data_IF_588105245184
#
_entry.id   IF_588105245184
#
_cell.length_a   1.000
_cell.length_b   1.000
_cell.length_c   1.000
_cell.angle_alpha   90.00
_cell.angle_beta   90.00
_cell.angle_gamma   90.00
#
_symmetry.space_group_name_H-M   'P 1'
#
loop_
_entity.id
_entity.type
_entity.pdbx_description
1 polymer ?
#
# COMPACT_ATOMS: atom_id res chain seq x y z
N UNK A 1 30.04 -45.45 -8.83
CA UNK A 1 29.26 -46.09 -9.65
C UNK A 1 27.92 -46.63 -8.82
N UNK A 2 26.72 -46.01 -9.62
CA UNK A 2 25.83 -47.00 -10.19
C UNK A 2 24.98 -47.90 -9.43
N UNK A 3 23.84 -47.54 -9.27
CA UNK A 3 22.60 -47.94 -10.24
C UNK A 3 21.29 -48.02 -9.54
N UNK A 4 20.42 -46.58 -9.54
CA UNK A 4 19.02 -47.06 -10.32
C UNK A 4 18.17 -48.74 -9.67
N UNK A 5 17.19 -48.12 -9.66
CA UNK A 5 16.09 -47.45 -9.81
C UNK A 5 14.60 -47.78 -8.54
N UNK A 6 13.51 -47.28 -8.57
CA UNK A 6 12.42 -47.53 -8.68
C UNK A 6 11.19 -46.35 -8.85
N UNK A 7 11.40 -45.89 -10.11
CA UNK A 7 10.06 -44.96 -10.24
C UNK A 7 8.52 -45.65 -10.42
N UNK A 8 7.57 -44.54 -9.49
CA UNK A 8 6.31 -44.64 -10.01
C UNK A 8 5.39 -43.50 -8.90
N UNK A 9 4.62 -42.68 -9.57
CA UNK A 9 3.53 -42.46 -10.69
C UNK A 9 3.21 -41.38 -9.77
N UNK A 10 2.71 -40.14 -10.76
CA UNK A 10 1.35 -39.17 -10.80
C UNK A 10 1.09 -38.71 -11.47
N UNK A 11 0.81 -38.90 -13.22
CA UNK A 11 0.66 -37.54 -13.91
C UNK A 11 -0.83 -37.44 -13.92
N UNK A 12 -0.77 -35.92 -14.37
CA UNK A 12 -1.76 -35.31 -15.12
C UNK A 12 -3.20 -35.37 -14.77
N UNK A 13 -4.03 -34.13 -14.87
CA UNK A 13 -5.17 -33.95 -15.52
C UNK A 13 -5.17 -32.47 -16.07
N UNK A 14 -5.43 -32.34 -16.88
CA UNK A 14 -6.31 -31.16 -17.37
C UNK A 14 -7.58 -32.50 -18.49
N UNK A 15 -8.70 -31.57 -18.19
CA UNK A 15 -9.96 -31.65 -19.54
C UNK A 15 -11.66 -30.86 -18.89
N UNK A 16 -11.52 -30.52 -19.34
CA UNK A 16 -12.71 -29.98 -19.18
C UNK A 16 -13.71 -30.01 -20.56
N UNK A 17 -14.27 -31.03 -21.09
CA UNK A 17 -15.00 -31.61 -21.66
C UNK A 17 -16.63 -31.01 -21.29
N UNK A 18 -17.26 -30.34 -22.01
CA UNK A 18 -18.69 -30.24 -21.97
C UNK A 18 -19.24 -31.38 -22.27
N UNK A 19 -19.89 -31.81 -22.08
CA UNK A 19 -20.73 -33.14 -22.25
C UNK A 19 -22.44 -32.45 -22.19
N UNK A 20 -23.10 -31.96 -23.72
CA UNK A 20 -24.44 -31.73 -24.05
C UNK A 20 -25.04 -32.96 -23.56
N UNK A 21 -25.81 -32.97 -22.79
CA UNK A 21 -26.79 -33.18 -21.78
C UNK A 21 -28.34 -33.57 -22.94
N UNK A 22 -28.51 -34.77 -23.80
CA UNK A 22 -29.44 -35.04 -24.72
C UNK A 22 -30.40 -35.68 -23.93
N UNK A 23 -31.48 -34.88 -24.49
CA UNK A 23 -33.17 -34.75 -23.43
C UNK A 23 -33.97 -35.93 -24.64
N UNK A 24 -34.86 -36.37 -24.04
CA UNK A 24 -35.24 -37.67 -25.16
C UNK A 24 -36.78 -37.06 -25.41
N UNK A 25 -37.11 -37.30 -26.76
CA UNK A 25 -37.83 -37.38 -27.71
C UNK A 25 -39.15 -37.62 -26.62
N UNK A 26 -40.47 -36.98 -26.93
CA UNK A 26 -41.45 -36.82 -26.41
C UNK A 26 -42.29 -37.20 -27.78
N UNK A 27 -42.88 -37.90 -28.16
CA UNK A 27 -43.89 -38.55 -29.60
C UNK A 27 -45.00 -37.94 -29.53
N UNK A 28 -45.31 -37.74 -30.44
CA UNK A 28 -46.75 -37.27 -31.37
C UNK A 28 -48.32 -37.94 -30.67
N UNK A 29 -48.14 -36.60 -30.18
CA UNK A 29 -49.99 -37.60 -29.75
C UNK A 29 -50.39 -35.95 -28.49
N UNK A 30 -50.29 -35.15 -28.69
CA UNK A 30 -51.27 -34.25 -27.87
C UNK A 30 -51.98 -33.15 -29.05
N UNK A 31 -52.17 -33.10 -30.54
CA UNK A 31 -52.41 -32.06 -31.13
C UNK A 31 -53.98 -32.64 -30.89
N UNK A 32 -54.55 -32.13 -29.95
CA UNK A 32 -56.36 -31.75 -29.67
C UNK A 32 -56.42 -30.93 -28.44
N UNK A 33 -56.36 -29.86 -28.71
CA UNK A 33 -56.78 -28.92 -27.19
C UNK A 33 -56.20 -27.34 -27.42
N UNK A 34 -56.19 -26.94 -29.19
CA UNK A 34 -55.87 -25.71 -29.06
C UNK A 34 -56.99 -24.84 -30.14
N UNK A 35 -58.21 -25.15 -29.97
CA UNK A 35 -59.41 -24.68 -30.39
C UNK A 35 -60.59 -23.69 -29.29
N UNK A 36 -59.66 -23.46 -28.40
CA UNK A 36 -61.16 -22.29 -27.61
C UNK A 36 -60.33 -21.47 -26.90
N UNK A 37 -59.20 -20.52 -27.31
CA UNK A 37 -59.15 -19.20 -27.02
C UNK A 37 -58.97 -18.35 -28.58
N UNK A 38 -59.86 -18.13 -29.17
CA UNK A 38 -60.01 -16.73 -30.17
C UNK A 38 -61.08 -16.45 -30.40
N UNK A 39 -61.40 -15.64 -29.15
CA UNK A 39 -62.24 -14.45 -29.35
C UNK A 39 -61.89 -13.30 -27.93
N UNK A 40 -60.94 -12.36 -27.91
CA UNK A 40 -61.22 -10.87 -27.57
C UNK A 40 -59.96 -10.68 -26.99
N UNK A 41 -59.17 -11.19 -27.32
CA UNK A 41 -57.79 -11.06 -25.80
C UNK A 41 -57.00 -10.48 -26.81
N UNK A 42 -56.44 -10.17 -28.30
CA UNK A 42 -55.58 -9.13 -28.90
C UNK A 42 -56.06 -7.79 -29.06
N UNK A 43 -57.21 -7.26 -28.12
CA UNK A 43 -57.46 -6.57 -28.79
C UNK A 43 -57.01 -5.37 -27.02
N UNK A 44 -57.51 -6.30 -26.32
CA UNK A 44 -57.61 -5.75 -24.86
C UNK A 44 -56.18 -5.04 -24.78
N UNK A 45 -54.95 -6.09 -25.05
CA UNK A 45 -53.62 -5.66 -24.83
C UNK A 45 -53.27 -4.74 -25.86
N UNK A 46 -53.63 -4.37 -27.21
CA UNK A 46 -53.44 -3.11 -28.13
C UNK A 46 -54.03 -1.91 -27.40
N UNK A 47 -55.27 -2.08 -26.65
CA UNK A 47 -55.80 -0.70 -26.46
C UNK A 47 -55.06 -0.56 -25.03
N UNK A 48 -54.28 -1.38 -24.20
CA UNK A 48 -54.25 -1.26 -23.02
C UNK A 48 -52.11 -0.77 -23.30
N UNK A 49 -51.56 -1.16 -24.78
CA UNK A 49 -50.18 -0.97 -24.82
C UNK A 49 -50.40 0.97 -25.56
N UNK A 50 -51.35 1.28 -26.17
CA UNK A 50 -51.93 2.83 -26.99
C UNK A 50 -52.08 3.43 -26.01
N UNK A 51 -52.85 3.00 -24.92
CA UNK A 51 -53.10 4.12 -23.32
C UNK A 51 -52.06 4.12 -22.51
N UNK A 52 -50.62 3.12 -22.18
CA UNK A 52 -49.41 3.61 -21.91
C UNK A 52 -48.44 4.00 -22.75
N UNK A 53 -48.49 4.37 -24.03
CA UNK A 53 -47.86 5.16 -24.52
C UNK A 53 -48.16 6.79 -24.53
N UNK A 54 -49.27 7.09 -24.50
CA UNK A 54 -50.28 8.58 -24.49
C UNK A 54 -50.20 8.73 -23.25
N UNK A 55 -50.47 8.16 -22.50
CA UNK A 55 -49.84 8.89 -20.95
C UNK A 55 -48.73 8.86 -20.09
N UNK A 56 -47.44 7.93 -20.86
CA UNK A 56 -45.88 8.77 -20.40
C UNK A 56 -45.72 10.03 -20.70
N UNK A 57 -45.96 10.61 -22.02
CA UNK A 57 -45.72 12.18 -22.28
C UNK A 57 -46.62 12.86 -21.32
N UNK A 58 -48.23 12.49 -20.37
CA UNK A 58 -48.71 12.86 -20.34
C UNK A 58 -48.63 13.39 -18.66
N UNK A 59 -48.02 12.02 -17.98
CA UNK A 59 -47.69 12.25 -16.27
C UNK A 59 -46.32 12.84 -16.66
N UNK A 60 -45.26 13.23 -17.71
CA UNK A 60 -44.47 13.70 -17.22
C UNK A 60 -44.26 15.11 -17.92
N UNK A 61 -45.62 15.85 -18.32
CA UNK A 61 -45.64 16.73 -18.44
C UNK A 61 -46.39 17.45 -17.36
N UNK A 62 -47.25 16.76 -16.91
CA UNK A 62 -48.33 17.37 -15.86
C UNK A 62 -47.76 17.71 -14.54
N UNK A 63 -46.67 16.52 -14.40
CA UNK A 63 -45.37 16.94 -13.03
C UNK A 63 -44.25 17.39 -13.46
N UNK A 64 -44.21 18.82 -14.05
CA UNK A 64 -42.99 20.06 -13.49
C UNK A 64 -42.76 19.92 -12.20
N UNK A 65 -41.55 19.51 -11.75
CA UNK A 65 -41.47 19.87 -10.59
C UNK A 65 -41.18 21.33 -10.59
N UNK A 66 -41.93 22.02 -9.98
CA UNK A 66 -41.85 23.93 -9.44
C UNK A 66 -40.20 23.63 -9.43
N UNK A 67 -39.26 24.79 -10.01
CA UNK A 67 -38.28 25.39 -10.14
C UNK A 67 -37.61 25.09 -8.65
N UNK A 68 -37.23 24.36 -8.53
CA UNK A 68 -36.30 24.05 -7.00
C UNK A 68 -34.86 25.08 -7.63
N UNK A 69 -35.02 26.36 -6.80
CA UNK A 69 -33.97 26.74 -6.31
C UNK A 69 -32.87 25.80 -6.03
N UNK A 70 -31.59 26.20 -6.52
CA UNK A 70 -30.51 25.08 -6.95
C UNK A 70 -29.86 25.18 -5.35
N UNK A 71 -30.75 23.67 -4.34
CA UNK A 71 -30.55 22.64 -3.68
C UNK A 71 -29.12 22.93 -3.81
N UNK A 72 -28.02 23.68 -2.98
CA UNK A 72 -26.83 23.43 -2.36
C UNK A 72 -26.23 22.06 -3.07
N UNK A 73 -25.68 21.96 -3.72
CA UNK A 73 -25.00 20.21 -4.32
C UNK A 73 -24.10 19.85 -2.85
N UNK A 74 -24.35 19.05 -2.55
CA UNK A 74 -24.07 17.85 -1.37
C UNK A 74 -22.38 18.80 -0.99
N UNK A 75 -22.28 19.48 -0.19
CA UNK A 75 -21.00 20.08 0.13
C UNK A 75 -20.11 18.47 0.47
N UNK A 76 -19.06 18.96 -0.57
CA UNK A 76 -17.84 17.33 -0.83
C UNK A 76 -17.45 17.53 0.43
N UNK A 77 -17.81 17.06 1.66
CA UNK A 77 -16.82 17.24 2.97
C UNK A 77 -15.97 17.06 2.69
N UNK A 78 -15.16 18.29 2.81
CA UNK A 78 -14.12 18.59 2.47
C UNK A 78 -13.50 17.99 3.76
N UNK A 79 -12.07 16.98 3.92
CA UNK A 79 -11.82 16.31 4.60
C UNK A 79 -11.12 17.72 5.57
N UNK A 80 -11.59 17.75 6.67
CA UNK A 80 -10.96 18.67 7.73
C UNK A 80 -9.66 18.39 8.43
N UNK A 81 -8.77 19.65 8.12
CA UNK A 81 -7.31 19.10 8.75
C UNK A 81 -8.20 19.01 10.43
N UNK A 82 -7.24 17.99 11.57
CA UNK A 82 -7.74 17.30 13.01
C UNK A 82 -6.15 17.73 13.36
N UNK A 83 -5.38 19.03 13.76
CA UNK A 83 -4.46 19.21 14.52
C UNK A 83 -4.22 18.29 15.76
N UNK A 84 -5.36 18.09 16.38
CA UNK A 84 -5.52 17.61 18.21
C UNK A 84 -5.62 16.46 17.39
N UNK A 85 -5.81 15.20 16.55
CA UNK A 85 -5.41 14.05 16.47
C UNK A 85 -4.16 13.79 16.32
N UNK A 86 -3.46 15.10 15.58
CA UNK A 86 -2.11 14.70 15.28
C UNK A 86 -1.02 14.67 16.15
N UNK A 87 -1.52 15.54 17.28
CA UNK A 87 -1.13 15.40 18.56
C UNK A 87 -1.23 14.68 19.69
N UNK A 88 -2.67 13.87 19.47
CA UNK A 88 -3.26 12.66 20.50
C UNK A 88 -2.05 11.30 20.43
N UNK A 89 -1.19 11.13 21.23
CA UNK A 89 -0.16 10.47 21.09
C UNK A 89 -0.55 9.29 22.58
N UNK A 90 -0.79 8.43 22.68
CA UNK A 90 -0.77 8.02 24.23
C UNK A 90 0.11 7.39 24.31
N UNK A 91 0.91 7.55 25.87
CA UNK A 91 2.28 7.18 26.50
C UNK A 91 2.24 5.23 26.70
N UNK A 92 3.33 4.60 26.50
CA UNK A 92 3.50 3.54 26.99
C UNK A 92 5.02 3.62 27.67
N UNK A 93 4.18 4.03 29.18
CA UNK A 93 5.69 4.83 30.16
C UNK A 93 6.18 3.10 30.58
N UNK A 94 5.66 2.34 30.46
CA UNK A 94 6.42 0.58 30.88
C UNK A 94 6.92 -0.30 29.76
N UNK A 95 7.24 0.47 29.04
CA UNK A 95 7.43 -0.51 27.17
C UNK A 95 8.64 -0.74 27.90
N UNK A 96 8.60 -2.60 27.57
CA UNK A 96 9.73 -3.28 27.73
C UNK A 96 10.09 -4.08 26.26
N UNK A 97 11.20 -3.10 25.73
CA UNK A 97 11.17 -3.66 24.14
C UNK A 97 11.75 -4.77 23.87
N UNK A 98 12.52 -5.88 25.03
CA UNK A 98 12.95 -7.14 24.78
C UNK A 98 11.72 -8.00 24.76
N UNK A 99 10.45 -7.76 25.47
CA UNK A 99 9.27 -8.58 25.32
C UNK A 99 8.52 -8.46 24.23
N UNK A 100 8.56 -7.60 23.30
CA UNK A 100 7.89 -6.81 22.43
C UNK A 100 8.42 -7.92 21.24
N UNK A 101 7.31 -9.04 21.10
CA UNK A 101 7.66 -9.43 19.89
C UNK A 101 6.92 -8.89 18.07
N UNK A 102 7.67 -9.23 17.21
CA UNK A 102 7.79 -8.19 15.74
C UNK A 102 6.25 -8.61 15.12
N UNK A 103 5.92 -7.86 15.36
CA UNK A 103 4.57 -7.83 14.71
C UNK A 103 4.37 -8.95 13.20
N UNK A 104 3.52 -9.57 13.41
CA UNK A 104 3.57 -11.02 12.33
C UNK A 104 2.24 -10.28 11.37
N UNK A 105 2.16 -9.80 10.00
CA UNK A 105 2.41 -9.51 8.92
C UNK A 105 1.73 -10.37 7.78
N UNK A 106 0.26 -10.92 8.41
CA UNK A 106 -0.32 -11.80 6.95
C UNK A 106 -1.42 -11.57 5.97
N UNK A 107 -1.37 -10.33 5.41
CA UNK A 107 -2.21 -9.64 4.54
C UNK A 107 -2.43 -10.46 3.07
N UNK A 108 -2.58 -12.02 3.47
CA UNK A 108 -3.34 -12.75 2.27
C UNK A 108 -4.69 -13.12 2.52
N UNK A 109 -5.60 -12.18 1.09
CA UNK A 109 -6.87 -12.92 0.63
C UNK A 109 -7.17 -13.90 0.20
N UNK A 110 -7.67 -14.64 0.49
CA UNK A 110 -8.21 -15.51 -0.71
C UNK A 110 -8.73 -15.91 -2.35
N UNK A 111 -9.38 -13.87 -2.45
CA UNK A 111 -9.62 -13.21 -3.60
C UNK A 111 -8.66 -12.26 -3.68
N UNK A 112 -7.99 -11.81 -4.50
CA UNK A 112 -6.72 -10.55 -4.90
C UNK A 112 -8.25 -9.72 -5.35
N UNK A 113 -8.09 -8.49 -4.42
CA UNK A 113 -8.35 -7.25 -5.32
C UNK A 113 -7.49 -6.28 -5.38
N UNK A 114 -7.00 -5.62 -6.22
CA UNK A 114 -6.01 -4.74 -6.50
C UNK A 114 -6.74 -3.65 -5.82
N UNK A 115 -6.54 -2.95 -4.62
CA UNK A 115 -6.71 -1.71 -4.17
C UNK A 115 -5.75 -1.22 -3.27
N UNK A 116 -5.60 0.34 -2.77
CA UNK A 116 -4.58 0.76 -2.31
C UNK A 116 -4.87 0.00 -0.46
N UNK A 117 -5.50 -0.61 -0.45
CA UNK A 117 -5.64 -1.51 1.05
C UNK A 117 -5.22 -0.73 2.11
N UNK A 118 -6.27 0.30 2.47
CA UNK A 118 -5.46 1.34 3.85
C UNK A 118 -6.74 1.41 4.82
N UNK A 119 -6.21 1.30 5.74
CA UNK A 119 -7.01 0.68 7.15
C UNK A 119 -6.58 2.38 7.72
N UNK A 120 -7.93 3.22 8.47
CA UNK A 120 -7.28 4.02 9.35
C UNK A 120 -7.13 3.52 10.55
N UNK A 121 -6.07 4.46 11.06
CA UNK A 121 -5.50 3.69 12.61
C UNK A 121 -5.31 5.54 13.46
N UNK A 122 -4.64 5.42 14.28
CA UNK A 122 -4.20 6.64 15.08
C UNK A 122 -2.61 6.90 15.41
N UNK A 123 -2.29 8.38 15.49
CA UNK A 123 -0.59 8.48 15.65
C UNK A 123 0.12 7.79 16.68
N UNK A 124 -0.48 7.14 17.75
CA UNK A 124 -0.08 6.08 18.55
C UNK A 124 0.48 4.97 18.13
N UNK A 125 0.01 4.32 16.62
CA UNK A 125 0.29 3.42 15.97
C UNK A 125 0.97 4.05 15.27
N UNK A 126 1.43 5.11 14.59
CA UNK A 126 2.61 5.55 13.72
C UNK A 126 3.76 4.51 13.81
N UNK A 127 4.97 4.37 14.99
CA UNK A 127 5.82 3.44 14.94
C UNK A 127 5.60 2.42 15.57
N UNK A 128 6.01 1.36 15.05
CA UNK A 128 6.39 -0.27 15.57
C UNK A 128 7.70 -0.51 16.18
N UNK A 129 7.74 -0.87 17.45
CA UNK A 129 9.61 -1.52 18.26
C UNK A 129 8.89 -2.88 18.62
N UNK A 130 10.16 -4.04 18.22
CA UNK A 130 9.92 -4.68 19.12
C UNK A 130 11.32 -4.77 19.62
N UNK A 131 11.17 -6.03 19.80
CA UNK A 131 12.96 -6.70 20.51
C UNK A 131 14.19 -6.95 19.44
N UNK A 132 13.88 -6.70 17.95
CA UNK A 132 14.87 -6.96 17.27
C UNK A 132 15.79 -5.95 16.64
N UNK A 133 14.79 -4.38 17.20
CA UNK A 133 15.13 -2.87 16.95
C UNK A 133 16.69 -2.38 17.10
N UNK A 134 16.90 -3.06 18.55
CA UNK A 134 18.91 -2.78 18.67
C UNK A 134 19.90 -3.56 17.23
N UNK A 135 19.88 -4.41 16.71
CA UNK A 135 20.12 -5.18 15.92
C UNK A 135 20.06 -4.53 14.83
N UNK A 136 18.86 -4.23 14.47
CA UNK A 136 18.19 -3.67 13.64
C UNK A 136 18.87 -2.11 13.14
N UNK A 137 18.79 -0.97 14.32
CA UNK A 137 19.47 -0.03 14.56
C UNK A 137 21.19 -0.07 13.98
N UNK A 138 21.87 -1.31 14.65
CA UNK A 138 22.89 -1.11 14.15
C UNK A 138 23.56 -1.62 12.61
N UNK A 139 22.74 -2.54 12.01
CA UNK A 139 22.63 -2.64 11.11
C UNK A 139 22.33 -1.41 9.99
N UNK A 140 20.97 -0.97 9.54
CA UNK A 140 21.40 0.51 9.57
C UNK A 140 22.32 1.44 9.44
N UNK A 141 22.76 1.61 11.00
CA UNK A 141 23.33 2.79 10.83
C UNK A 141 24.97 2.39 10.01
N UNK A 142 25.44 0.60 9.44
CA UNK A 142 26.09 0.00 9.12
C UNK A 142 26.16 0.37 7.33
N UNK A 143 24.43 0.40 6.70
CA UNK A 143 24.36 0.80 5.72
C UNK A 143 24.35 2.14 5.26
N UNK A 144 23.81 3.33 6.55
CA UNK A 144 24.25 4.65 5.85
C UNK A 144 25.43 5.06 6.05
N UNK A 145 26.44 4.29 6.58
CA UNK A 145 27.98 4.83 6.34
C UNK A 145 28.31 3.82 4.91
N UNK A 146 28.28 2.80 4.97
CA UNK A 146 29.05 2.04 3.68
C UNK A 146 28.22 2.59 2.03
N UNK A 147 26.83 2.88 1.99
CA UNK A 147 25.79 2.91 1.07
C UNK A 147 24.79 4.38 1.17
N UNK A 148 25.69 5.15 1.77
CA UNK A 148 25.27 6.45 1.43
C UNK A 148 24.30 7.14 0.88
N UNK A 149 24.90 7.44 -0.59
CA UNK A 149 24.54 7.46 -1.57
C UNK A 149 22.55 6.68 -2.02
N UNK A 150 22.86 5.62 -1.79
CA UNK A 150 21.31 5.39 -2.28
C UNK A 150 20.59 4.94 -1.11
N UNK A 151 20.91 4.70 0.19
CA UNK A 151 20.02 5.00 1.29
C UNK A 151 19.41 6.42 1.84
N UNK A 152 19.64 7.33 1.96
CA UNK A 152 19.54 8.72 2.02
C UNK A 152 19.80 9.66 0.79
N UNK A 153 18.84 10.42 0.60
CA UNK A 153 19.03 11.72 -0.37
C UNK A 153 17.61 12.73 0.52
N UNK A 154 18.09 14.06 -0.30
CA UNK A 154 17.07 14.59 0.24
C UNK A 154 17.47 16.30 -1.25
N UNK A 155 16.11 16.78 -2.17
CA UNK A 155 15.99 17.31 -2.72
C UNK A 155 16.26 18.88 -1.96
N UNK A 156 16.42 20.23 -2.20
CA UNK A 156 16.50 21.06 -1.50
C UNK A 156 15.27 21.37 -1.77
N UNK A 157 14.04 21.30 -1.86
CA UNK A 157 12.74 21.29 -1.94
C UNK A 157 12.26 20.25 -0.95
N UNK A 158 12.80 19.16 -0.74
CA UNK A 158 12.46 18.54 0.55
C UNK A 158 12.98 18.61 1.66
N UNK A 159 13.98 19.31 1.91
CA UNK A 159 14.32 20.29 3.51
C UNK A 159 13.90 20.31 4.27
N UNK A 160 12.63 21.32 4.37
CA UNK A 160 12.11 21.82 5.28
C UNK A 160 11.10 20.74 5.71
N UNK A 161 10.27 19.97 4.78
CA UNK A 161 9.73 18.48 5.12
C UNK A 161 10.40 17.77 6.04
N UNK A 162 11.37 17.12 5.32
CA UNK A 162 12.53 16.41 6.62
C UNK A 162 12.38 17.16 7.96
N UNK A 163 12.63 18.23 8.36
CA UNK A 163 13.29 18.84 9.22
C UNK A 163 12.11 19.12 9.76
N UNK A 164 10.95 19.33 9.54
CA UNK A 164 9.51 19.24 10.35
C UNK A 164 9.58 17.92 11.11
N UNK A 165 9.70 16.65 10.29
CA UNK A 165 9.52 15.20 10.65
C UNK A 165 10.58 15.35 11.78
N UNK A 166 11.77 15.27 11.50
CA UNK A 166 12.63 15.02 12.39
C UNK A 166 12.24 16.11 13.64
N UNK A 167 12.17 17.10 13.37
CA UNK A 167 12.06 17.98 15.05
C UNK A 167 10.85 17.86 15.66
N UNK A 168 9.58 17.26 15.12
CA UNK A 168 7.96 16.62 15.51
C UNK A 168 8.55 15.23 16.17
N UNK A 169 9.60 14.33 15.33
CA UNK A 169 9.96 13.17 15.31
C UNK A 169 9.91 13.03 17.33
N UNK A 170 11.13 14.05 17.27
CA UNK A 170 12.22 14.01 18.31
C UNK A 170 11.69 14.82 19.40
N UNK A 171 11.02 16.07 19.22
CA UNK A 171 10.54 16.89 20.52
C UNK A 171 9.02 17.01 20.99
N UNK A 172 8.49 15.75 19.65
CA UNK A 172 7.24 15.62 20.20
C UNK A 172 6.72 13.84 20.35
N UNK A 173 7.11 13.18 19.18
CA UNK A 173 6.38 11.78 18.99
C UNK A 173 7.03 10.80 20.26
N UNK A 174 8.11 10.83 19.66
CA UNK A 174 8.86 9.59 20.48
C UNK A 174 9.45 9.95 22.05
N UNK A 175 9.90 10.62 22.58
CA UNK A 175 9.31 11.37 24.01
C UNK A 175 8.27 10.75 24.71
N UNK A 176 7.23 11.03 23.68
CA UNK A 176 5.37 11.16 24.69
C UNK A 176 5.23 9.42 24.17
N UNK A 177 5.48 9.20 23.31
CA UNK A 177 5.23 7.19 22.90
C UNK A 177 5.51 6.54 23.66
N UNK A 178 7.31 6.68 23.86
CA UNK A 178 8.33 5.70 23.68
C UNK A 178 8.88 6.64 25.30
N UNK A 179 8.28 6.91 26.06
CA UNK A 179 9.27 7.34 27.27
C UNK A 179 10.48 7.03 27.92
N UNK A 180 10.09 5.50 28.03
CA UNK A 180 11.41 4.64 28.30
C UNK A 180 12.29 4.32 27.82
N UNK A 181 12.40 4.65 26.15
CA UNK A 181 13.57 4.48 25.30
C UNK A 181 14.28 5.80 24.92
N UNK A 182 13.22 6.41 25.18
CA UNK A 182 13.68 8.11 24.46
C UNK A 182 13.72 9.25 25.89
N UNK A 183 14.77 9.60 25.95
CA UNK A 183 14.90 10.57 27.18
C UNK A 183 15.11 11.82 26.69
N UNK A 184 14.31 12.64 26.69
CA UNK A 184 14.79 14.34 26.42
C UNK A 184 15.99 14.70 27.48
N UNK A 185 17.11 15.29 26.74
CA UNK A 185 18.16 16.10 27.49
C UNK A 185 18.25 17.42 27.31
N UNK A 186 18.85 18.00 27.64
CA UNK A 186 19.45 19.58 27.52
C UNK A 186 19.19 19.78 25.90
N UNK A 187 20.33 19.02 24.97
CA UNK A 187 20.80 19.44 23.64
C UNK A 187 19.76 18.64 22.67
N UNK A 188 19.29 18.05 23.06
CA UNK A 188 18.61 16.56 22.02
C UNK A 188 17.70 15.43 22.65
N UNK A 189 17.11 14.71 22.00
CA UNK A 189 16.80 13.00 22.80
C UNK A 189 17.61 12.19 22.72
N UNK A 190 18.22 11.65 23.89
CA UNK A 190 19.03 10.73 24.06
C UNK A 190 18.50 8.76 23.69
N UNK A 191 18.65 7.96 22.85
CA UNK A 191 18.04 6.91 22.62
C UNK A 191 18.64 6.24 23.79
N UNK A 192 18.33 5.23 24.63
CA UNK A 192 18.91 4.68 25.57
C UNK A 192 19.71 3.23 24.90
N UNK A 193 18.71 3.14 23.74
CA UNK A 193 19.24 1.79 23.09
C UNK A 193 20.17 1.97 22.68
N UNK A 194 20.15 2.73 21.44
CA UNK A 194 21.58 2.88 20.80
C UNK A 194 22.49 3.74 21.28
N UNK A 195 22.22 4.36 22.15
CA UNK A 195 23.32 5.63 22.83
C UNK A 195 23.76 6.60 22.39
N UNK A 196 22.66 6.78 21.47
CA UNK A 196 22.86 8.41 20.74
C UNK A 196 22.16 9.17 21.30
N UNK A 197 22.23 10.57 20.96
CA UNK A 197 21.51 11.68 21.51
C UNK A 197 21.39 12.32 19.56
N UNK A 198 19.93 12.53 19.34
CA UNK A 198 19.57 13.36 18.43
C UNK A 198 19.35 14.79 19.00
N UNK A 199 20.07 15.26 17.97
CA UNK A 199 20.07 17.15 18.62
C UNK A 199 18.74 17.83 18.09
N UNK A 200 18.35 18.45 19.37
CA UNK A 200 17.14 19.20 18.89
C UNK A 200 16.93 20.43 17.77
N UNK A 201 18.35 20.64 17.65
CA UNK A 201 18.51 21.75 16.69
C UNK A 201 19.20 21.34 15.74
N UNK A 202 18.84 21.37 14.57
CA UNK A 202 19.93 21.33 13.40
C UNK A 202 19.87 22.29 12.56
N UNK A 203 21.10 22.92 11.64
CA UNK A 203 20.93 23.93 10.71
C UNK A 203 19.78 23.70 9.63
N UNK A 204 18.86 24.66 8.75
CA UNK A 204 18.31 24.76 8.21
C UNK A 204 18.08 24.02 7.18
N UNK A 205 19.86 23.98 6.62
CA UNK A 205 19.80 23.43 5.15
C UNK A 205 20.86 22.43 5.66
N UNK A 206 20.19 21.24 6.71
CA UNK A 206 20.95 19.90 7.07
C UNK A 206 19.70 19.18 7.54
N UNK A 207 18.93 18.77 6.14
CA UNK A 207 18.07 17.79 6.13
C UNK A 207 19.16 16.13 6.15
N UNK A 208 19.94 16.05 5.79
CA UNK A 208 20.39 14.82 5.40
C UNK A 208 20.82 14.16 6.97
N UNK A 209 21.75 14.84 7.54
CA UNK A 209 21.76 14.88 8.94
C UNK A 209 20.61 14.52 9.48
N UNK A 210 19.56 15.00 9.12
CA UNK A 210 18.45 14.18 10.31
C UNK A 210 17.92 13.10 9.65
N UNK A 211 17.66 13.12 8.66
CA UNK A 211 17.55 11.55 7.70
C UNK A 211 17.95 10.73 8.40
N UNK A 212 19.74 10.96 8.38
CA UNK A 212 20.55 9.96 9.42
C UNK A 212 20.28 9.77 10.79
N UNK A 213 19.96 10.89 11.65
CA UNK A 213 19.43 10.91 12.34
C UNK A 213 18.47 9.50 12.72
N UNK A 214 17.35 9.61 12.13
CA UNK A 214 16.05 9.46 12.05
C UNK A 214 16.24 7.57 11.51
N UNK A 215 17.36 7.65 10.55
CA UNK A 215 17.82 6.13 10.21
C UNK A 215 18.75 5.63 11.02
N UNK A 216 19.47 5.99 11.77
CA UNK A 216 20.16 5.31 12.94
C UNK A 216 19.17 4.88 14.34
N UNK A 217 18.40 6.06 14.20
CA UNK A 217 17.70 5.76 16.04
C UNK A 217 15.62 5.36 15.50
N UNK A 218 15.56 5.02 14.51
CA UNK A 218 14.85 4.24 14.61
C UNK A 218 14.37 3.11 13.19
N UNK A 219 13.75 2.19 13.77
CA UNK A 219 13.65 1.15 12.94
C UNK A 219 12.58 1.12 11.80
N UNK A 220 12.71 1.90 11.14
CA UNK A 220 11.69 2.51 10.13
C UNK A 220 12.68 3.09 9.10
N UNK A 221 11.71 2.90 7.32
CA UNK A 221 12.18 3.66 5.88
C UNK A 221 11.38 5.05 6.21
N UNK A 222 11.66 6.17 5.48
CA UNK A 222 11.27 7.07 5.50
C UNK A 222 10.76 7.85 3.74
N UNK A 223 9.48 8.00 3.76
CA UNK A 223 9.81 8.89 1.96
C UNK A 223 8.85 10.06 2.22
N UNK A 224 9.43 11.20 2.01
CA UNK A 224 8.82 12.31 1.83
C UNK A 224 8.34 12.80 0.45
N UNK A 225 7.14 12.79 0.33
CA UNK A 225 6.36 13.19 -0.55
C UNK A 225 5.50 14.49 -0.80
N UNK A 226 5.87 15.34 -1.56
CA UNK A 226 5.56 16.92 -1.70
C UNK A 226 4.65 17.32 -2.87
N UNK A 227 3.16 17.88 -2.91
CA UNK A 227 2.89 17.88 -4.17
C UNK A 227 3.71 18.94 -5.76
N UNK A 228 3.31 18.54 -6.24
CA UNK A 228 4.09 18.64 -7.71
C UNK A 228 3.73 20.24 -8.01
N UNK A 229 4.88 20.99 -8.41
CA UNK A 229 5.27 22.40 -8.60
C UNK A 229 4.29 22.66 -10.25
N UNK A 230 4.97 21.58 -11.04
CA UNK A 230 4.24 21.54 -12.42
C UNK A 230 2.90 21.81 -12.56
N UNK A 231 2.86 22.87 -13.42
CA UNK A 231 1.27 23.02 -13.51
C UNK A 231 0.68 22.14 -14.49
N UNK A 232 1.10 21.09 -15.21
CA UNK A 232 0.82 19.86 -16.44
C UNK A 232 0.89 18.70 -14.73
N UNK A 233 1.17 18.52 -13.68
CA UNK A 233 0.97 17.55 -12.42
C UNK A 233 0.10 17.90 -11.66
N UNK A 234 -0.73 18.74 -12.16
CA UNK A 234 -1.74 19.62 -10.40
C UNK A 234 -2.11 18.37 -9.57
N UNK A 235 -1.84 18.53 -8.27
CA UNK A 235 -2.73 17.75 -7.47
C UNK A 235 -2.01 16.02 -7.39
N UNK A 236 -0.67 15.88 -8.28
CA UNK A 236 0.05 14.76 -7.83
C UNK A 236 1.76 15.39 -6.93
N UNK A 237 2.28 13.79 -7.11
CA UNK A 237 2.85 13.95 -5.63
C UNK A 237 4.32 13.68 -6.18
N UNK A 238 5.03 14.16 -5.56
CA UNK A 238 6.91 13.75 -6.30
C UNK A 238 7.64 13.17 -4.92
N UNK A 239 8.34 12.48 -4.88
CA UNK A 239 9.13 11.95 -3.71
C UNK A 239 10.30 12.97 -3.95
N UNK A 240 10.77 13.75 -2.99
CA UNK A 240 11.46 14.84 -2.55
C UNK A 240 12.72 14.09 -1.79
N UNK A 241 12.35 13.66 -0.42
CA UNK A 241 13.24 13.09 0.26
C UNK A 241 13.01 11.67 0.69
N UNK A 242 13.86 11.02 1.29
CA UNK A 242 14.19 9.60 1.93
C UNK A 242 14.97 8.98 2.92
N UNK A 243 14.97 8.14 3.35
CA UNK A 243 15.84 7.59 4.34
C UNK A 243 15.83 5.84 3.79
N UNK A 244 16.22 5.19 3.04
CA UNK A 244 15.51 3.71 2.91
C UNK A 244 16.56 2.65 2.95
N UNK A 245 16.83 2.23 4.39
CA UNK A 245 17.68 1.36 4.50
C UNK A 245 17.88 0.17 4.20
N UNK A 246 16.50 -0.42 4.17
CA UNK A 246 15.45 -1.76 3.74
C UNK A 246 15.23 -1.76 2.19
N UNK A 247 15.72 -1.23 1.07
CA UNK A 247 15.12 -1.59 -0.24
C UNK A 247 14.71 -2.64 -0.16
N UNK A 248 13.91 -3.42 -1.22
CA UNK A 248 13.08 -4.34 -1.55
C UNK A 248 13.57 -4.71 -3.36
N UNK A 249 14.49 -4.70 -3.91
CA UNK A 249 14.03 -4.75 -5.21
C UNK A 249 13.88 -3.78 -6.04
N UNK A 250 14.38 -2.87 -5.39
CA UNK A 250 14.55 -1.21 -6.23
C UNK A 250 15.73 -0.17 -5.83
N UNK A 251 16.05 0.81 -6.23
CA UNK A 251 17.20 2.04 -5.82
C UNK A 251 16.37 2.90 -5.72
N UNK A 252 16.04 3.43 -4.39
CA UNK A 252 15.27 4.64 -4.39
C UNK A 252 16.01 5.89 -4.91
N UNK A 253 17.37 6.01 -4.78
CA UNK A 253 17.92 6.96 -5.41
C UNK A 253 17.40 7.64 -6.91
N UNK A 254 17.34 6.22 -7.79
CA UNK A 254 16.71 6.38 -8.91
C UNK A 254 15.47 7.26 -9.15
N UNK A 255 14.58 6.68 -8.10
CA UNK A 255 13.47 7.86 -8.08
C UNK A 255 13.12 8.82 -7.78
N UNK A 256 14.42 9.38 -7.04
CA UNK A 256 14.06 10.49 -6.24
C UNK A 256 13.82 12.05 -7.35
N UNK A 257 12.89 12.71 -6.95
CA UNK A 257 12.22 13.88 -8.09
C UNK A 257 10.83 13.26 -8.99
N UNK A 258 10.61 12.04 -9.15
CA UNK A 258 10.01 11.67 -10.07
C UNK A 258 8.37 11.68 -8.94
N UNK A 259 7.56 11.31 -10.37
CA UNK A 259 6.12 11.40 -9.66
C UNK A 259 5.92 10.18 -9.09
N UNK A 260 4.98 10.30 -7.86
CA UNK A 260 4.09 9.01 -7.72
C UNK A 260 3.63 8.23 -8.57
N UNK A 261 3.44 8.43 -9.85
CA UNK A 261 2.80 7.64 -10.72
C UNK A 261 3.98 6.82 -11.81
N UNK A 262 4.98 7.42 -11.68
CA UNK A 262 6.06 7.27 -12.65
C UNK A 262 7.50 6.16 -11.92
N UNK A 263 6.66 6.34 -10.10
CA UNK A 263 7.89 5.57 -9.67
C UNK A 263 6.96 4.25 -9.70
N UNK A 264 5.74 4.15 -9.37
CA UNK A 264 4.67 3.41 -9.73
C UNK A 264 4.87 2.11 -10.91
N UNK A 265 4.92 2.99 -12.14
CA UNK A 265 4.87 2.31 -13.55
C UNK A 265 5.10 1.18 -13.56
N UNK A 266 6.20 0.55 -13.39
CA UNK A 266 6.45 -0.92 -13.14
C UNK A 266 5.66 -1.84 -12.81
N UNK A 267 4.88 -1.58 -11.84
CA UNK A 267 3.61 -2.31 -10.95
C UNK A 267 2.50 -2.59 -11.69
N UNK A 268 2.09 -4.29 -12.08
CA UNK A 268 1.40 -4.50 -12.77
C UNK A 268 -0.30 -3.88 -12.83
N UNK A 269 -0.63 -3.02 -13.81
CA UNK A 269 -2.20 -2.54 -13.80
C UNK A 269 -2.16 -1.27 -12.76
N UNK A 270 -0.67 -0.98 -12.44
CA UNK A 270 -0.96 0.09 -11.73
C UNK A 270 -1.61 1.46 -12.32
N UNK A 271 -1.06 1.68 -13.30
CA UNK A 271 -2.11 2.83 -14.54
C UNK A 271 -3.20 2.63 -14.55
N UNK A 272 -3.96 1.60 -14.90
CA UNK A 272 -5.06 1.03 -15.38
C UNK A 272 -6.27 1.25 -14.03
N UNK A 273 -5.80 0.77 -12.51
CA UNK A 273 -6.21 0.24 -11.80
C UNK A 273 -6.11 1.54 -10.17
N UNK A 274 -5.10 1.82 -10.32
CA UNK A 274 -4.83 2.57 -9.13
C UNK A 274 -4.04 4.00 -8.70
N UNK A 275 -3.70 4.39 -10.08
CA UNK A 275 -3.34 5.65 -10.41
C UNK A 275 -3.71 6.85 -10.18
N UNK A 276 -5.49 6.50 -10.85
CA UNK A 276 -6.28 7.70 -10.52
C UNK A 276 -6.84 7.95 -8.98
N UNK A 277 -7.12 7.24 -8.27
CA UNK A 277 -7.12 6.86 -6.76
C UNK A 277 -6.17 7.36 -6.00
N UNK A 278 -5.03 6.63 -6.01
CA UNK A 278 -3.76 7.11 -5.47
C UNK A 278 -3.66 8.87 -5.35
N UNK A 279 -3.31 9.52 -7.01
CA UNK A 279 -3.27 10.38 -6.93
C UNK A 279 -4.59 11.74 -6.07
N UNK A 280 -5.93 11.16 -6.48
CA UNK A 280 -6.74 11.85 -5.81
C UNK A 280 -6.73 11.85 -3.89
N UNK A 281 -6.34 10.55 -3.35
CA UNK A 281 -5.96 10.10 -2.32
C UNK A 281 -5.09 11.17 -1.55
N UNK A 282 -4.22 11.09 -2.18
CA UNK A 282 -2.58 11.83 -1.68
C UNK A 282 -3.11 13.33 -2.04
N UNK A 283 -3.40 13.94 -2.79
CA UNK A 283 -3.85 15.57 -2.96
C UNK A 283 -5.21 15.76 -1.78
N UNK A 284 -6.14 14.82 -1.35
CA UNK A 284 -7.24 15.21 -0.65
C UNK A 284 -7.16 14.72 1.08
N UNK A 285 -5.07 13.99 1.31
CA UNK A 285 -5.92 13.28 2.51
C UNK A 285 -5.50 14.54 4.06
N UNK A 286 -6.18 14.76 4.69
CA UNK A 286 -6.13 15.91 5.38
C UNK A 286 -5.32 15.71 6.80
N UNK A 287 -4.91 16.77 7.42
CA UNK A 287 -3.44 16.63 8.68
C UNK A 287 -4.43 15.91 9.70
N UNK A 288 -4.10 15.30 10.52
CA UNK A 288 -4.60 14.57 11.59
C UNK A 288 -5.36 13.21 11.35
N UNK A 289 -5.32 12.96 10.12
CA UNK A 289 -5.96 11.82 9.53
C UNK A 289 -4.58 10.66 9.08
N UNK A 290 -4.55 9.68 9.96
CA UNK A 290 -3.59 8.50 10.28
C UNK A 290 -3.70 6.97 9.24
N UNK A 291 -3.46 6.69 8.21
CA UNK A 291 -3.41 5.41 7.65
C UNK A 291 -2.59 4.07 7.87
N UNK A 292 -2.50 2.58 7.91
CA UNK A 292 -1.80 1.93 8.03
C UNK A 292 -2.26 0.89 6.96
N UNK A 293 -1.61 0.49 6.39
CA UNK A 293 -1.59 -0.67 5.46
C UNK A 293 -0.18 -1.92 5.48
N UNK A 294 -0.53 -3.07 4.37
CA UNK A 294 0.63 -4.42 4.76
C UNK A 294 0.83 -3.86 3.08
N UNK A 295 2.06 -4.07 2.64
CA UNK A 295 2.67 -4.79 1.44
C UNK A 295 3.40 -5.95 1.83
N UNK A 296 3.39 -6.66 0.95
CA UNK A 296 4.29 -8.05 0.86
C UNK A 296 4.93 -8.66 -0.31
N UNK A 297 5.86 -9.49 -0.35
CA UNK A 297 6.48 -9.71 -1.71
C UNK A 297 6.80 -11.26 -0.90
N UNK A 298 7.15 -12.28 -2.16
CA UNK A 298 8.18 -13.20 -1.58
C UNK A 298 9.98 -13.20 -1.79
N UNK A 299 10.96 -13.01 -1.06
CA UNK A 299 11.95 -13.04 -1.70
C UNK A 299 12.64 -13.98 -1.76
N UNK A 300 13.76 -14.56 -2.48
CA UNK A 300 14.46 -15.78 -2.90
C UNK A 300 15.90 -15.36 -2.26
N UNK A 301 15.75 -14.54 -1.38
CA UNK A 301 17.09 -14.18 -0.41
C UNK A 301 16.98 -13.71 0.96
N UNK A 302 17.21 -13.86 2.02
CA UNK A 302 17.39 -13.54 3.33
C UNK A 302 17.81 -12.13 3.94
N UNK A 303 18.07 -11.20 2.57
CA UNK A 303 18.76 -10.20 2.76
C UNK A 303 17.50 -8.92 2.91
N UNK A 304 18.26 -8.02 3.81
CA UNK A 304 17.16 -6.76 4.18
C UNK A 304 17.87 -5.47 3.21
N UNK A 305 18.78 -4.98 2.78
CA UNK A 305 19.05 -4.03 1.99
C UNK A 305 19.40 -4.80 0.50
N UNK A 306 18.12 -4.52 -1.01
CA UNK A 306 18.80 -5.66 -1.93
C UNK A 306 17.80 -4.33 -2.66
N UNK A 307 18.76 -3.76 -3.33
CA UNK A 307 18.63 -2.99 -4.62
C UNK A 307 17.79 -3.17 -5.88
N UNK A 308 17.88 -4.33 -6.42
CA UNK A 308 17.58 -4.82 -7.20
C UNK A 308 16.73 -6.04 -7.64
N UNK A 309 16.36 -6.96 -8.54
CA UNK A 309 15.49 -8.37 -8.23
C UNK A 309 14.41 -8.00 -7.25
N UNK A 310 13.48 -9.55 -7.00
CA UNK A 310 12.31 -9.42 -5.92
C UNK A 310 11.23 -8.65 -6.09
N UNK A 311 10.83 -7.82 -7.22
CA UNK A 311 9.54 -7.11 -7.60
C UNK A 311 9.21 -7.88 -9.14
N UNK A 312 8.00 -8.48 -8.85
CA UNK A 312 7.58 -8.42 -10.27
C UNK A 312 7.50 -7.34 -11.24
N UNK A 313 7.63 -7.24 -12.42
CA UNK A 313 6.95 -6.04 -13.29
C UNK A 313 6.55 -6.65 -14.37
N UNK A 314 6.01 -5.74 -14.95
CA UNK A 314 4.84 -5.78 -15.77
C UNK A 314 5.87 -7.09 -17.24
N UNK A 315 6.98 -6.30 -17.72
CA UNK A 315 7.71 -7.75 -18.31
C UNK A 315 7.83 -8.47 -17.88
N UNK A 316 7.84 -8.89 -16.69
CA UNK A 316 7.76 -10.85 -16.16
C UNK A 316 6.56 -11.16 -16.55
N UNK A 317 5.71 -10.35 -16.59
CA UNK A 317 4.20 -11.31 -16.54
C UNK A 317 4.09 -10.93 -18.77
N UNK A 318 4.19 -10.45 -18.69
CA UNK A 318 4.25 -10.48 -20.49
C UNK A 318 6.32 -10.61 -20.78
N UNK A 319 6.74 -11.29 -21.14
CA UNK A 319 7.55 -11.55 -21.75
C UNK A 319 7.81 -11.46 -23.13
N UNK A 320 8.84 -10.76 -24.13
CA UNK A 320 9.03 -10.24 -25.16
C UNK A 320 9.32 -11.98 -25.70
N UNK A 321 8.51 -12.13 -27.05
CA UNK A 321 8.39 -12.93 -27.37
C UNK A 321 9.74 -14.00 -27.87
N UNK A 322 10.59 -14.44 -27.30
CA UNK A 322 11.71 -14.97 -27.51
C UNK A 322 12.86 -15.03 -25.93
N UNK A 323 12.00 -14.58 -25.08
CA UNK A 323 13.03 -14.91 -23.24
C UNK A 323 12.00 -16.24 -22.77
N UNK A 324 12.53 -17.29 -22.89
CA UNK A 324 11.80 -18.69 -23.05
C UNK A 324 12.81 -19.32 -21.75
N UNK A 325 14.58 -18.88 -22.09
CA UNK A 325 15.52 -18.98 -21.16
C UNK A 325 15.72 -18.32 -20.51
N UNK A 326 14.71 -18.23 -19.63
CA UNK A 326 15.70 -17.52 -17.98
C UNK A 326 16.11 -18.79 -17.49
N UNK A 327 17.43 -19.23 -16.91
CA UNK A 327 17.84 -19.97 -16.93
C UNK A 327 16.94 -20.47 -15.53
N UNK A 328 16.65 -21.33 -14.98
CA UNK A 328 16.20 -21.72 -13.93
C UNK A 328 16.93 -21.39 -12.56
N UNK A 329 16.92 -20.50 -12.45
CA UNK A 329 17.61 -20.46 -10.99
C UNK A 329 16.75 -21.03 -10.10
N UNK A 330 17.86 -21.90 -9.04
CA UNK A 330 17.87 -22.66 -8.05
C UNK A 330 17.83 -22.12 -6.85
N UNK A 331 16.23 -22.07 -6.66
CA UNK A 331 15.69 -21.68 -5.65
C UNK A 331 16.15 -22.06 -4.26
N UNK A 332 17.14 -21.49 -3.29
CA UNK A 332 17.31 -22.18 -2.35
C UNK A 332 16.25 -21.91 -1.34
N UNK A 333 14.89 -22.47 -1.38
CA UNK A 333 14.18 -22.65 -0.60
C UNK A 333 14.01 -22.13 1.26
N UNK A 334 15.80 -22.15 1.86
CA UNK A 334 15.49 -22.17 2.86
C UNK A 334 16.19 -21.09 3.01
N UNK A 335 16.11 -19.88 2.03
CA UNK A 335 16.94 -18.52 1.84
C UNK A 335 15.76 -17.69 1.26
N UNK A 336 14.83 -18.71 0.80
CA UNK A 336 13.14 -17.54 0.53
C UNK A 336 12.78 -17.64 1.70
N UNK A 337 12.35 -15.94 1.90
CA UNK A 337 11.22 -15.36 2.74
C UNK A 337 10.13 -14.93 2.59
N UNK A 338 8.89 -14.80 3.14
CA UNK A 338 8.08 -13.51 3.13
C UNK A 338 8.57 -12.19 3.36
N UNK A 339 8.51 -11.65 2.84
CA UNK A 339 8.79 -10.02 3.40
C UNK A 339 7.52 -9.20 3.33
N UNK A 340 7.22 -8.69 4.19
CA UNK A 340 6.38 -7.63 4.59
C UNK A 340 6.67 -6.66 4.92
N UNK A 341 6.11 -5.72 4.69
CA UNK A 341 6.21 -4.03 5.15
C UNK A 341 5.04 -3.56 6.00
N UNK A 342 5.21 -3.24 7.08
CA UNK A 342 4.05 -2.52 7.41
C UNK A 342 4.31 -0.62 7.05
N UNK A 343 3.32 -0.17 6.05
CA UNK A 343 3.23 0.94 6.02
C UNK A 343 2.28 2.18 6.95
N UNK A 344 2.60 3.40 7.43
CA UNK A 344 1.73 4.18 7.83
C UNK A 344 1.90 5.65 7.01
N UNK A 345 1.16 6.41 6.67
CA UNK A 345 1.04 7.12 6.09
C UNK A 345 -0.10 8.38 6.34
N UNK A 346 0.69 10.19 6.58
CA UNK A 346 0.11 11.48 7.04
C UNK A 346 0.39 11.98 6.35
N UNK A 347 -0.55 13.03 6.51
CA UNK A 347 0.50 14.51 6.45
C UNK A 347 1.15 15.52 7.77
N UNK A 348 1.57 15.70 7.19
CA UNK A 348 2.68 16.96 7.89
C UNK A 348 1.98 18.42 7.95
N UNK A 349 1.82 18.87 9.31
CA UNK A 349 0.93 20.19 9.16
C UNK A 349 1.51 21.14 8.48
N UNK A 350 2.93 21.63 8.91
CA UNK A 350 3.59 22.73 8.10
C UNK A 350 3.72 22.73 6.76
N UNK A 351 4.75 22.19 6.23
CA UNK A 351 4.68 21.40 4.94
C UNK A 351 3.69 21.22 3.81
N UNK A 352 2.69 20.63 4.15
CA UNK A 352 1.22 19.90 3.86
C UNK A 352 2.04 18.65 3.45
N UNK A 353 3.46 17.98 3.54
CA UNK A 353 4.54 17.10 2.94
C UNK A 353 3.43 15.52 3.22
N UNK A 354 2.92 14.60 2.64
CA UNK A 354 2.56 13.52 2.58
C UNK A 354 4.04 12.40 3.23
N UNK A 355 4.10 11.62 4.49
CA UNK A 355 5.37 11.01 5.06
C UNK A 355 5.33 9.45 4.81
N UNK A 356 5.23 8.82 4.42
CA UNK A 356 5.14 7.67 4.32
C UNK A 356 6.89 6.92 5.05
N UNK A 357 6.15 6.03 5.85
CA UNK A 357 7.21 5.19 7.34
C UNK A 357 6.71 3.70 6.96
N UNK A 358 7.96 3.13 6.19
CA UNK A 358 8.03 1.35 6.04
C UNK A 358 8.41 0.76 6.93
N UNK A 359 7.92 -0.20 8.00
CA UNK A 359 8.65 -0.77 8.61
C UNK A 359 8.95 -2.54 7.60
N UNK A 360 9.63 -2.93 8.03
CA UNK A 360 9.99 -3.97 7.11
C UNK A 360 10.25 -5.23 7.74
N UNK A 361 10.02 -6.03 7.51
CA UNK A 361 9.99 -7.71 8.24
C UNK A 361 10.22 -9.34 7.27
N UNK A 362 11.21 -9.83 7.61
CA UNK A 362 11.47 -11.05 7.04
C UNK A 362 11.41 -12.39 7.62
N UNK A 363 9.93 -12.74 6.84
CA UNK A 363 9.71 -14.15 7.91
C UNK A 363 10.10 -15.66 7.26
N UNK A 364 11.21 -16.24 7.77
CA UNK A 364 11.49 -17.37 7.23
C UNK A 364 10.48 -18.93 7.19
N UNK A 365 10.48 -19.26 5.93
CA UNK A 365 10.03 -21.20 6.36
C UNK A 365 10.78 -21.72 7.17
N UNK A 366 9.78 -22.27 7.81
CA UNK A 366 9.65 -23.65 9.11
C UNK A 366 9.16 -25.14 8.19
N UNK A 367 9.84 -25.44 7.65
CA UNK A 367 9.01 -27.12 6.67
C UNK A 367 7.58 -26.67 5.55
N UNK A 368 7.04 -27.82 5.56
CA UNK A 368 6.22 -28.08 4.21
C UNK A 368 5.00 -27.21 4.91
N UNK A 369 4.55 -26.82 5.90
CA UNK A 369 3.82 -26.60 6.79
C UNK A 369 3.05 -24.37 6.50
N UNK A 370 4.32 -23.82 6.55
CA UNK A 370 3.58 -22.51 7.10
C UNK A 370 5.12 -21.34 7.11
N UNK A 371 4.85 -20.27 6.82
CA UNK A 371 5.55 -19.03 7.17
C UNK A 371 5.34 -18.80 8.82
N UNK A 372 6.54 -19.34 9.66
CA UNK A 372 6.22 -19.42 11.35
C UNK A 372 8.08 -18.62 11.42
N UNK A 373 8.05 -17.65 12.81
CA UNK A 373 8.87 -16.53 13.18
C UNK A 373 10.50 -17.82 13.06
#
# INVERSE_FOLDING_TARGET
MASAASSHILKVFPYNTMKALHMPKMSDSTMQGLDLIKTHTPWILMLLAVSWCIFKPFQAWYFKPGSRQPTSSPKKQQTQDNEEAYHTIHPLPNFHLEAEQPLKLRPFKPIYHMTMALESTTFSDLIAMDNTFSSRCSIRKGLIQSNRHDVLACTPRGAPAVLELYHWLTSTYLPRRFPSLYTQQKNGLHNTITGETMPFHLPSTDAESALQYLGENIDTDFFLLLPSLNAHDEGKYRLEAFINTFPSGFNTRSKLGRLLADIHAPVPHYAAKLEKSMDRFFASLPVGKMLKRANWSISTNGELFCLAGNHLTEAHLNPPNNTHEQDAEEIDLKKTVLRCERQTLHRLPQTRSCVCFCKSRLLVRKGFGGWLD
#
